data_IF_989257909365
#
_entry.id   IF_989257909365
#
_cell.length_a   1.000
_cell.length_b   1.000
_cell.length_c   1.000
_cell.angle_alpha   90.00
_cell.angle_beta   90.00
_cell.angle_gamma   90.00
#
_symmetry.space_group_name_H-M   'P 1'
#
loop_
_entity.id
_entity.type
_entity.pdbx_description
1 polymer ?
#
# COMPACT_ATOMS: atom_id res chain seq x y z
N UNK A 1 -7.41 61.21 4.08
CA UNK A 1 -7.22 61.14 2.47
C UNK A 1 -6.28 59.89 2.49
N UNK A 2 -5.35 59.68 3.22
CA UNK A 2 -4.20 58.94 3.46
C UNK A 2 -4.55 57.44 4.12
N UNK A 3 -5.58 57.16 5.01
CA UNK A 3 -6.10 56.12 5.99
C UNK A 3 -6.68 55.51 4.73
N UNK A 4 -7.68 55.73 3.71
CA UNK A 4 -8.51 55.05 2.79
C UNK A 4 -7.66 54.30 1.65
N UNK A 5 -6.76 54.89 1.71
CA UNK A 5 -5.19 54.15 0.36
C UNK A 5 -4.39 52.96 1.22
N UNK A 6 -4.25 53.43 2.66
CA UNK A 6 -3.39 52.33 3.37
C UNK A 6 -4.76 50.92 3.49
N UNK A 7 -5.91 51.25 4.13
CA UNK A 7 -7.00 50.36 3.78
C UNK A 7 -6.80 49.32 2.35
N UNK A 8 -6.87 49.98 1.90
CA UNK A 8 -6.90 49.57 0.22
C UNK A 8 -6.13 48.18 -0.12
N UNK A 9 -4.63 48.70 0.35
CA UNK A 9 -3.34 48.17 -0.07
C UNK A 9 -3.34 47.25 0.76
N UNK A 10 -3.63 47.33 2.27
CA UNK A 10 -3.91 46.29 3.13
C UNK A 10 -5.11 44.85 2.54
N UNK A 11 -6.24 45.20 1.70
CA UNK A 11 -7.05 44.87 1.36
C UNK A 11 -6.58 43.92 0.36
N UNK A 12 -6.33 44.52 -0.54
CA UNK A 12 -5.15 43.57 -1.84
C UNK A 12 -4.31 42.84 -1.50
N UNK A 13 -3.24 43.10 -0.83
CA UNK A 13 -2.17 42.35 -0.08
C UNK A 13 -2.99 40.88 0.57
N UNK A 14 -4.05 41.24 1.56
CA UNK A 14 -4.62 40.11 2.21
C UNK A 14 -5.22 39.46 1.12
N UNK A 15 -5.60 39.61 -0.29
CA UNK A 15 -6.63 38.74 -1.17
C UNK A 15 -5.33 38.16 -1.53
N UNK A 16 -4.29 38.64 -1.95
CA UNK A 16 -2.94 37.89 -2.81
C UNK A 16 -2.55 36.76 -1.92
N UNK A 17 -2.12 37.42 -0.01
CA UNK A 17 -1.50 35.95 0.96
C UNK A 17 -3.18 35.29 0.90
N UNK A 18 -4.24 34.84 0.53
CA UNK A 18 -5.31 34.23 0.71
C UNK A 18 -5.50 33.26 -0.33
N UNK A 19 -4.97 33.75 -1.91
CA UNK A 19 -4.76 33.18 -2.81
C UNK A 19 -3.53 31.94 -2.73
N UNK A 20 -2.64 33.13 -2.49
CA UNK A 20 -1.39 31.67 -2.21
C UNK A 20 -1.08 31.00 -1.53
N UNK A 21 -2.72 30.90 0.18
CA UNK A 21 -2.61 30.03 0.53
C UNK A 21 -3.52 28.94 0.54
N UNK A 22 -4.59 29.21 -0.30
CA UNK A 22 -5.14 28.39 -1.21
C UNK A 22 -4.61 27.20 -2.44
N UNK A 23 -3.71 27.85 -2.83
CA UNK A 23 -2.83 27.13 -3.89
C UNK A 23 -2.21 26.33 -3.30
N UNK A 24 -1.34 26.57 -2.33
CA UNK A 24 -0.46 25.83 -1.46
C UNK A 24 -1.26 24.80 -0.65
N UNK A 25 -2.32 25.18 -0.02
CA UNK A 25 -3.08 24.03 0.65
C UNK A 25 -3.53 22.90 -0.44
N UNK A 26 -4.14 23.18 -1.68
CA UNK A 26 -4.60 22.23 -2.64
C UNK A 26 -2.99 21.60 -3.23
N UNK A 27 -1.81 21.91 -2.98
CA UNK A 27 -0.73 21.16 -3.64
C UNK A 27 -0.59 19.92 -2.40
N UNK A 28 -0.64 20.97 -0.99
CA UNK A 28 0.19 19.72 -0.21
C UNK A 28 -1.21 18.67 0.07
N UNK A 29 -2.19 19.39 -0.03
CA UNK A 29 -3.55 18.27 0.02
C UNK A 29 -3.32 17.28 -1.11
N UNK A 30 -3.16 17.46 -1.94
CA UNK A 30 -2.74 16.46 -3.50
C UNK A 30 -1.84 15.48 -3.09
N UNK A 31 -0.54 16.13 -2.84
CA UNK A 31 0.53 15.25 -2.23
C UNK A 31 0.54 14.36 -1.10
N UNK A 32 -0.19 15.00 -0.10
CA UNK A 32 -0.40 14.07 1.03
C UNK A 32 -2.04 13.02 0.77
N UNK A 33 -2.34 12.88 -0.21
CA UNK A 33 -3.76 12.01 -0.44
C UNK A 33 -2.50 10.84 -1.57
N UNK A 34 -1.63 10.86 -2.63
CA UNK A 34 -1.21 10.32 -2.98
C UNK A 34 0.12 9.50 -2.26
N UNK A 35 1.01 10.15 -1.40
CA UNK A 35 1.54 9.41 -0.38
C UNK A 35 0.64 8.33 0.22
N UNK A 36 -0.58 8.70 1.13
CA UNK A 36 -1.92 7.59 1.81
C UNK A 36 -2.07 6.41 0.51
N UNK A 37 -2.59 7.30 -0.52
CA UNK A 37 -2.71 5.71 -1.24
C UNK A 37 -1.52 4.62 -1.50
N UNK A 38 -0.10 5.61 -1.52
CA UNK A 38 0.92 4.81 -1.85
C UNK A 38 0.96 3.77 -0.82
N UNK A 39 1.00 3.90 0.42
CA UNK A 39 0.79 3.52 1.84
C UNK A 39 -0.19 2.50 1.54
N UNK A 40 -1.15 2.67 1.39
CA UNK A 40 -2.54 1.63 1.09
C UNK A 40 -2.43 0.62 0.43
N UNK A 41 -1.56 0.79 -0.89
CA UNK A 41 -1.17 0.32 -2.04
C UNK A 41 -0.32 -0.53 -1.42
N UNK A 42 0.96 -0.24 -0.86
CA UNK A 42 2.06 -0.92 -0.01
C UNK A 42 1.68 -1.90 0.51
N UNK A 43 0.77 -1.67 1.83
CA UNK A 43 0.20 -2.21 2.71
C UNK A 43 -0.63 -3.25 2.11
N UNK A 44 -1.81 -3.09 1.45
CA UNK A 44 -2.49 -4.37 0.10
C UNK A 44 -1.14 -5.23 -0.33
N UNK A 45 -0.04 -4.74 -1.15
CA UNK A 45 0.82 -5.81 -1.40
C UNK A 45 1.17 -6.88 -0.45
N UNK A 46 1.27 -6.24 0.86
CA UNK A 46 1.87 -7.12 1.72
C UNK A 46 1.33 -8.26 1.90
N UNK A 47 -0.33 -8.00 1.90
CA UNK A 47 -0.92 -9.29 2.09
C UNK A 47 -1.39 -10.30 1.17
N UNK A 48 -0.70 -9.57 -0.15
CA UNK A 48 -1.41 -10.36 -1.17
C UNK A 48 -0.29 -12.14 -1.39
N UNK A 49 -0.69 -12.63 -1.71
CA UNK A 49 0.23 -14.44 -2.40
C UNK A 49 1.40 -13.69 -3.44
N UNK A 50 2.59 -13.47 -3.44
CA UNK A 50 3.68 -13.40 -4.02
C UNK A 50 3.46 -14.61 -5.64
N UNK A 51 3.30 -15.26 -5.22
CA UNK A 51 3.07 -16.94 -6.83
C UNK A 51 1.81 -15.69 -7.52
N UNK A 52 0.91 -15.38 -6.98
CA UNK A 52 -0.48 -15.47 -8.24
C UNK A 52 -0.72 -13.17 -7.96
N UNK A 53 0.02 -12.82 -7.01
CA UNK A 53 -0.37 -11.18 -6.83
C UNK A 53 -1.56 -10.47 -6.82
N UNK A 54 -2.44 -11.83 -6.65
CA UNK A 54 -4.32 -11.19 -6.40
C UNK A 54 -4.59 -11.49 -5.35
N UNK A 55 -4.61 -13.16 -4.73
CA UNK A 55 -5.46 -13.58 -3.61
C UNK A 55 -4.73 -13.24 -2.72
N UNK A 56 -5.39 -13.13 -1.18
CA UNK A 56 -4.14 -13.30 0.35
C UNK A 56 -4.18 -14.50 0.84
N UNK A 57 -2.59 -14.10 1.26
CA UNK A 57 -2.09 -15.09 2.01
C UNK A 57 -3.18 -15.72 2.97
N UNK A 58 -2.79 -17.05 2.65
CA UNK A 58 -3.86 -17.87 3.92
C UNK A 58 -3.66 -19.09 4.26
N UNK A 59 -1.84 -19.50 3.76
CA UNK A 59 -1.44 -20.53 4.29
C UNK A 59 0.04 -20.49 4.21
N UNK A 60 0.50 -20.92 5.24
CA UNK A 60 1.84 -21.35 5.68
C UNK A 60 2.84 -22.37 5.82
N UNK A 61 4.02 -22.27 4.59
CA UNK A 61 4.85 -23.65 4.86
C UNK A 61 5.44 -23.76 6.55
N UNK A 62 4.98 -24.59 7.26
CA UNK A 62 5.64 -24.90 8.53
C UNK A 62 7.80 -25.05 8.59
N UNK A 63 8.27 -25.14 7.34
CA UNK A 63 9.27 -26.04 7.04
C UNK A 63 10.21 -23.98 7.00
N UNK A 64 9.59 -23.04 6.34
CA UNK A 64 10.00 -22.10 5.89
C UNK A 64 9.62 -21.10 6.51
N UNK A 65 8.51 -20.58 6.99
CA UNK A 65 7.62 -19.86 7.24
C UNK A 65 7.11 -18.88 6.47
N UNK A 66 7.46 -19.14 4.97
CA UNK A 66 6.62 -18.62 4.08
C UNK A 66 5.43 -18.59 3.84
N UNK A 67 4.33 -17.82 3.09
CA UNK A 67 2.85 -17.85 3.56
C UNK A 67 2.29 -17.18 1.91
N UNK A 68 1.31 -18.13 1.36
CA UNK A 68 1.06 -17.83 -0.01
C UNK A 68 -0.69 -18.58 0.14
N UNK A 69 -1.71 -18.21 -1.34
CA UNK A 69 -2.55 -18.40 -0.94
C UNK A 69 -2.77 -19.80 -1.07
N UNK A 70 -4.13 -20.40 -0.33
CA UNK A 70 -4.16 -22.23 -0.51
C UNK A 70 -4.08 -22.36 -1.99
N UNK A 71 -4.71 -21.85 -3.01
CA UNK A 71 -4.74 -22.30 -4.46
C UNK A 71 -3.46 -22.85 -4.90
N UNK A 72 -2.54 -21.72 -4.74
CA UNK A 72 -1.24 -21.67 -4.82
C UNK A 72 -0.37 -22.61 -4.74
N UNK A 73 -0.43 -23.38 -3.57
CA UNK A 73 0.26 -24.70 -3.01
C UNK A 73 -0.08 -25.56 -3.38
N UNK A 74 -1.65 -25.57 -3.35
CA UNK A 74 -2.40 -26.86 -3.66
C UNK A 74 -1.90 -27.62 -5.12
N UNK A 75 -2.09 -26.19 -5.85
CA UNK A 75 -1.36 -26.74 -7.50
C UNK A 75 0.02 -26.99 -7.34
N UNK A 76 0.65 -26.65 -6.46
CA UNK A 76 2.04 -27.15 -6.55
C UNK A 76 2.44 -28.67 -6.07
N UNK A 77 1.42 -28.83 -4.91
CA UNK A 77 1.39 -30.40 -4.60
C UNK A 77 0.90 -31.15 -5.60
N UNK A 78 -0.13 -30.63 -6.32
CA UNK A 78 -0.57 -31.44 -7.55
C UNK A 78 0.43 -32.09 -8.63
N UNK A 79 1.06 -30.72 -8.90
CA UNK A 79 2.33 -31.01 -10.13
C UNK A 79 3.39 -31.32 -9.16
N UNK A 80 3.54 -32.23 -8.11
CA UNK A 80 4.97 -32.55 -7.48
C UNK A 80 6.09 -31.57 -7.02
N UNK A 81 5.84 -30.42 -7.86
CA UNK A 81 6.72 -29.26 -7.01
C UNK A 81 6.91 -28.70 -5.87
N UNK A 82 7.47 -29.70 -4.85
CA UNK A 82 6.97 -29.91 -3.68
C UNK A 82 8.62 -29.01 -3.24
N UNK A 83 8.66 -27.89 -3.52
CA UNK A 83 9.87 -26.69 -3.38
C UNK A 83 8.82 -25.78 -3.11
N UNK A 84 9.32 -24.69 -1.74
CA UNK A 84 8.75 -23.39 -1.32
C UNK A 84 9.05 -22.47 -2.96
N UNK A 85 8.20 -21.79 -3.26
CA UNK A 85 8.00 -20.83 -4.72
C UNK A 85 9.19 -19.71 -4.19
N UNK A 86 9.41 -19.38 -2.75
CA UNK A 86 10.05 -18.39 -2.23
C UNK A 86 11.70 -18.42 -1.93
N UNK A 87 11.69 -19.97 -1.59
CA UNK A 87 13.06 -20.45 -0.88
C UNK A 87 13.55 -21.57 -1.46
N UNK A 88 12.86 -22.48 -2.40
CA UNK A 88 13.31 -23.49 -2.85
C UNK A 88 12.99 -24.59 -1.40
N UNK A 89 12.80 -24.42 -0.45
CA UNK A 89 13.09 -25.53 0.69
C UNK A 89 11.76 -26.45 0.76
N UNK A 90 12.39 -28.03 0.42
CA UNK A 90 11.34 -29.17 0.16
C UNK A 90 10.24 -28.91 1.10
N UNK A 91 9.16 -29.31 0.60
CA UNK A 91 7.68 -29.47 2.02
C UNK A 91 6.61 -30.20 0.90
N UNK A 92 5.84 -30.93 2.17
CA UNK A 92 5.14 -31.81 1.52
C UNK A 92 3.62 -31.46 2.20
N UNK A 93 2.04 -31.88 2.10
CA UNK A 93 1.11 -31.61 2.21
C UNK A 93 0.99 -31.49 3.78
N UNK A 94 1.64 -32.26 4.98
CA UNK A 94 1.69 -31.98 6.06
C UNK A 94 2.50 -30.75 7.02
N UNK A 95 3.08 -29.85 6.00
CA UNK A 95 4.19 -29.23 5.89
C UNK A 95 3.01 -27.56 5.76
N UNK A 96 1.82 -28.22 5.31
CA UNK A 96 0.84 -26.57 4.76
C UNK A 96 0.13 -26.56 5.96
N UNK A 97 -0.25 -25.47 6.47
CA UNK A 97 -1.20 -25.12 7.64
C UNK A 97 -1.92 -24.00 7.12
N UNK A 98 -3.23 -23.99 7.43
CA UNK A 98 -4.12 -22.60 7.26
C UNK A 98 -3.27 -21.61 8.35
N UNK A 99 -3.32 -20.11 8.23
CA UNK A 99 -3.56 -19.43 9.35
C UNK A 99 -4.17 -18.05 9.37
N UNK A 100 -4.72 -17.48 10.18
CA UNK A 100 -5.84 -16.15 10.10
C UNK A 100 -4.77 -15.55 10.03
N UNK A 101 -5.11 -14.54 9.33
CA UNK A 101 -4.40 -13.59 9.27
C UNK A 101 -5.38 -12.04 9.03
#
# INVERSE_FOLDING_TARGET
MSCRNSRKKLEEELMEVNSQIAELKAETGETAVQQLEEEIRVCKNMIKCTVCSDRPKEVVIVKCYHLFCNPCIQRNLELRHRKCPACGTAFGQSDVRFVKI
#
